data_IF_528212572281
#
_entry.id   IF_528212572281
#
_cell.length_a   1.000
_cell.length_b   1.000
_cell.length_c   1.000
_cell.angle_alpha   90.00
_cell.angle_beta   90.00
_cell.angle_gamma   90.00
#
_symmetry.space_group_name_H-M   'P 1'
#
loop_
_entity.id
_entity.type
_entity.pdbx_description
1 polymer ?
#
# COMPACT_ATOMS: atom_id res chain seq x y z
N UNK A 1 -49.59 62.98 28.67
CA UNK A 1 -49.38 64.02 28.92
C UNK A 1 -48.11 64.12 28.09
N UNK A 2 -47.82 65.27 27.59
CA UNK A 2 -46.38 66.12 27.01
C UNK A 2 -45.38 66.22 27.91
N UNK A 3 -44.20 66.51 27.32
CA UNK A 3 -43.05 67.08 26.33
C UNK A 3 -42.14 66.36 25.68
N UNK A 4 -40.99 66.32 25.04
CA UNK A 4 -40.84 67.40 23.62
C UNK A 4 -39.95 67.31 23.04
N UNK A 5 -39.79 67.31 22.09
CA UNK A 5 -38.85 68.92 21.24
C UNK A 5 -37.73 68.43 20.60
N UNK A 6 -37.37 68.73 19.15
CA UNK A 6 -37.95 68.98 17.97
C UNK A 6 -37.23 69.45 17.09
N UNK A 7 -36.95 68.96 15.87
CA UNK A 7 -36.65 69.52 14.52
C UNK A 7 -34.94 70.29 14.02
N UNK A 8 -34.82 70.80 12.95
CA UNK A 8 -35.48 71.09 11.90
C UNK A 8 -35.07 70.44 9.97
N UNK A 9 -35.66 70.16 9.21
CA UNK A 9 -35.63 70.63 8.05
C UNK A 9 -35.51 70.03 6.90
N UNK A 10 -35.34 69.09 5.88
CA UNK A 10 -36.83 69.63 5.13
C UNK A 10 -36.03 69.50 3.72
N UNK A 11 -36.73 69.29 2.44
CA UNK A 11 -36.90 69.65 1.03
C UNK A 11 -36.98 68.70 -0.03
N UNK A 12 -38.12 68.55 -0.48
CA UNK A 12 -38.06 68.32 -2.05
C UNK A 12 -37.56 67.35 -2.50
N UNK A 13 -38.19 66.47 -3.63
CA UNK A 13 -39.24 66.53 -4.10
C UNK A 13 -39.16 65.78 -5.41
N UNK A 14 -40.09 64.61 -6.72
CA UNK A 14 -40.85 64.79 -7.16
C UNK A 14 -40.68 63.99 -8.19
N UNK A 15 -41.62 62.67 -8.49
CA UNK A 15 -41.47 62.10 -9.91
C UNK A 15 -40.82 61.80 -11.02
N UNK A 16 -41.20 61.13 -11.81
CA UNK A 16 -41.79 61.23 -13.01
C UNK A 16 -40.76 59.72 -13.73
N UNK A 17 -41.38 59.06 -14.08
CA UNK A 17 -41.95 58.18 -15.28
C UNK A 17 -40.55 57.70 -16.08
N UNK A 18 -40.54 56.37 -16.96
CA UNK A 18 -40.38 56.04 -18.08
C UNK A 18 -39.67 55.67 -18.75
N UNK A 19 -39.48 53.98 -19.60
CA UNK A 19 -38.89 53.66 -20.59
C UNK A 19 -37.65 53.61 -21.51
N UNK A 20 -37.34 52.36 -21.48
CA UNK A 20 -37.26 52.20 -22.97
C UNK A 20 -35.37 52.07 -23.23
N UNK A 21 -35.80 50.64 -23.58
CA UNK A 21 -34.36 50.38 -24.59
C UNK A 21 -32.99 50.20 -25.30
N UNK A 22 -32.86 49.44 -25.66
CA UNK A 22 -31.33 48.89 -26.51
C UNK A 22 -30.25 48.63 -25.30
N UNK A 23 -29.02 47.52 -25.41
CA UNK A 23 -29.13 46.60 -27.54
C UNK A 23 -28.12 45.21 -26.60
N UNK A 24 -28.14 44.87 -27.68
CA UNK A 24 -27.34 43.22 -27.53
C UNK A 24 -25.67 43.48 -28.07
N UNK A 25 -25.05 42.56 -27.11
CA UNK A 25 -23.67 41.74 -28.00
C UNK A 25 -23.22 40.55 -26.96
N UNK A 26 -23.71 39.39 -27.84
CA UNK A 26 -22.62 38.19 -28.14
C UNK A 26 -22.02 38.69 -29.18
N UNK A 27 -20.59 38.26 -29.34
CA UNK A 27 -20.06 37.72 -30.35
C UNK A 27 -18.76 36.33 -30.19
N UNK A 28 -18.88 35.14 -30.53
CA UNK A 28 -18.11 34.33 -30.42
C UNK A 28 -17.19 33.93 -31.88
N UNK A 29 -16.42 32.90 -31.49
CA UNK A 29 -15.64 32.48 -32.64
C UNK A 29 -15.44 32.76 -34.01
N UNK A 30 -13.85 32.56 -34.02
CA UNK A 30 -13.82 31.25 -34.96
C UNK A 30 -12.17 31.26 -35.42
N UNK A 31 -12.02 30.02 -35.99
CA UNK A 31 -10.55 29.38 -36.95
C UNK A 31 -10.22 30.00 -37.81
N UNK A 32 -8.96 30.05 -38.48
CA UNK A 32 -8.02 29.23 -39.50
C UNK A 32 -6.56 29.01 -39.74
N UNK A 33 -6.43 28.21 -40.06
CA UNK A 33 -5.39 27.94 -40.89
C UNK A 33 -4.34 28.84 -41.59
N UNK A 34 -2.93 27.98 -41.34
CA UNK A 34 -1.76 27.76 -42.79
C UNK A 34 -0.86 28.74 -42.94
N UNK A 35 0.33 28.06 -42.57
CA UNK A 35 1.35 27.83 -43.63
C UNK A 35 2.50 29.08 -44.19
N UNK A 36 4.05 28.82 -44.11
CA UNK A 36 4.62 29.47 -45.02
C UNK A 36 5.88 30.15 -44.41
N UNK A 37 6.99 29.97 -44.51
CA UNK A 37 8.25 30.26 -45.42
C UNK A 37 8.90 30.78 -44.36
N UNK A 38 10.54 30.46 -43.71
CA UNK A 38 11.79 30.57 -44.10
C UNK A 38 12.53 32.31 -43.91
N UNK A 39 13.93 32.23 -42.96
CA UNK A 39 15.31 32.92 -43.64
C UNK A 39 15.68 32.78 -42.04
N UNK A 40 16.22 32.29 -41.51
CA UNK A 40 17.87 31.83 -42.61
C UNK A 40 19.17 32.49 -41.97
N UNK A 41 20.38 31.46 -41.69
CA UNK A 41 21.44 31.60 -41.43
C UNK A 41 22.10 31.53 -40.65
N UNK A 42 23.06 31.19 -39.28
CA UNK A 42 24.10 30.34 -40.42
C UNK A 42 25.32 30.38 -39.80
N UNK A 43 26.26 29.74 -39.49
CA UNK A 43 27.69 28.63 -39.55
C UNK A 43 27.49 27.56 -38.98
N UNK A 44 27.85 26.60 -39.73
CA UNK A 44 29.38 26.05 -40.04
C UNK A 44 30.18 25.97 -38.92
N UNK A 45 31.20 24.67 -38.83
CA UNK A 45 32.20 23.88 -39.79
C UNK A 45 32.09 22.50 -39.67
N UNK A 46 32.03 21.76 -40.27
CA UNK A 46 32.88 20.99 -41.38
C UNK A 46 33.91 19.72 -40.63
N UNK A 47 33.91 19.13 -41.25
CA UNK A 47 34.10 18.00 -42.46
C UNK A 47 34.69 16.78 -42.40
N UNK A 48 34.41 15.87 -43.37
CA UNK A 48 34.84 14.99 -43.89
C UNK A 48 35.31 13.36 -43.63
N UNK A 49 34.68 12.50 -44.21
CA UNK A 49 34.45 11.81 -45.06
C UNK A 49 35.35 10.54 -45.22
N UNK A 50 34.83 9.60 -46.47
CA UNK A 50 35.05 8.13 -46.99
C UNK A 50 35.11 6.97 -46.06
N UNK A 51 35.19 5.87 -46.12
CA UNK A 51 34.88 5.57 -47.39
C UNK A 51 34.90 3.52 -47.75
N UNK A 52 34.31 2.80 -47.99
CA UNK A 52 34.49 1.45 -48.85
C UNK A 52 34.93 0.86 -47.39
N UNK A 53 34.03 -0.83 -47.81
CA UNK A 53 33.46 -1.07 -48.57
C UNK A 53 34.03 -2.26 -49.65
N UNK A 54 34.54 -3.70 -48.87
CA UNK A 54 34.07 -4.79 -49.80
C UNK A 54 34.54 -6.18 -48.45
N UNK A 55 33.47 -7.10 -48.63
CA UNK A 55 33.97 -8.20 -49.41
C UNK A 55 34.74 -9.63 -48.04
N UNK A 56 33.91 -10.75 -47.92
CA UNK A 56 33.10 -11.73 -48.36
C UNK A 56 33.70 -13.02 -48.74
N UNK A 57 33.13 -14.12 -48.85
CA UNK A 57 33.59 -15.49 -48.45
C UNK A 57 34.28 -16.38 -47.50
N UNK A 58 33.82 -17.59 -47.00
CA UNK A 58 33.04 -18.58 -47.89
C UNK A 58 33.71 -19.73 -47.02
N UNK A 59 32.72 -21.22 -46.71
CA UNK A 59 33.04 -22.37 -46.23
C UNK A 59 33.41 -22.61 -45.20
N UNK A 60 32.36 -23.75 -44.56
CA UNK A 60 31.98 -25.14 -45.36
C UNK A 60 32.33 -25.96 -44.67
N UNK A 61 31.80 -27.24 -44.54
CA UNK A 61 32.37 -28.45 -44.16
C UNK A 61 33.70 -28.90 -43.40
N UNK A 62 33.67 -29.82 -42.84
CA UNK A 62 32.57 -31.44 -42.46
C UNK A 62 33.45 -32.55 -41.37
N UNK A 63 32.59 -33.44 -40.95
CA UNK A 63 33.11 -34.83 -40.89
C UNK A 63 33.75 -35.44 -39.77
N UNK A 64 33.59 -36.38 -39.22
CA UNK A 64 34.11 -37.46 -38.37
C UNK A 64 34.51 -38.23 -37.41
N UNK A 65 34.55 -38.63 -37.18
CA UNK A 65 35.43 -40.43 -36.54
C UNK A 65 36.23 -39.66 -35.33
N UNK A 66 36.17 -40.86 -34.28
CA UNK A 66 35.94 -42.49 -33.81
C UNK A 66 37.06 -42.31 -33.81
N UNK A 67 37.54 -43.20 -32.48
CA UNK A 67 38.28 -44.76 -32.06
C UNK A 67 39.14 -43.61 -31.12
N UNK A 68 39.38 -44.94 -29.83
CA UNK A 68 40.01 -44.89 -28.65
C UNK A 68 40.95 -45.41 -28.84
N UNK A 69 41.94 -45.65 -27.53
CA UNK A 69 43.15 -46.61 -27.30
C UNK A 69 43.06 -46.74 -25.32
N UNK A 70 43.17 -47.82 -25.11
CA UNK A 70 43.31 -48.47 -23.89
C UNK A 70 44.69 -48.30 -23.15
N UNK A 71 44.43 -48.08 -21.99
CA UNK A 71 45.63 -48.79 -21.63
C UNK A 71 46.44 -48.05 -20.34
N UNK A 72 46.40 -48.72 -18.86
CA UNK A 72 47.00 -48.51 -17.75
C UNK A 72 47.08 -47.43 -17.08
N UNK A 73 47.64 -47.35 -15.37
CA UNK A 73 47.76 -48.58 -14.87
C UNK A 73 47.76 -48.18 -13.51
N UNK A 74 47.21 -48.69 -12.56
CA UNK A 74 48.35 -48.82 -10.99
C UNK A 74 47.83 -47.51 -9.81
N UNK A 75 47.25 -48.37 -8.61
CA UNK A 75 47.52 -47.60 -7.34
C UNK A 75 46.75 -46.62 -6.83
N UNK A 76 45.77 -46.94 -5.79
CA UNK A 76 45.93 -47.72 -4.37
C UNK A 76 45.52 -46.63 -3.29
N UNK A 77 44.56 -47.25 -2.22
CA UNK A 77 44.76 -47.01 -1.11
C UNK A 77 44.06 -45.67 -0.45
N UNK A 78 43.26 -45.73 -0.02
CA UNK A 78 42.66 -44.80 1.20
C UNK A 78 41.12 -44.19 1.48
N UNK A 79 40.37 -45.24 2.08
CA UNK A 79 39.71 -44.89 3.17
C UNK A 79 38.20 -44.19 3.42
N UNK A 80 37.33 -44.61 3.29
CA UNK A 80 35.62 -44.31 3.59
C UNK A 80 35.67 -43.32 4.57
N UNK A 81 34.89 -42.02 4.03
CA UNK A 81 34.04 -41.89 4.94
C UNK A 81 32.83 -41.09 4.50
N UNK A 82 31.65 -42.41 4.43
CA UNK A 82 30.29 -41.94 4.32
C UNK A 82 29.59 -40.51 4.65
N UNK A 83 29.85 -39.35 3.84
CA UNK A 83 28.63 -38.23 4.06
C UNK A 83 27.35 -38.72 3.59
N UNK A 84 26.27 -39.09 3.51
CA UNK A 84 24.96 -39.29 2.98
C UNK A 84 24.64 -38.34 2.70
N UNK A 85 24.81 -37.40 1.59
CA UNK A 85 23.53 -35.99 1.00
C UNK A 85 22.41 -36.48 1.46
N UNK A 86 21.92 -36.38 2.01
CA UNK A 86 20.44 -36.50 2.57
C UNK A 86 19.86 -35.07 1.86
N UNK A 87 19.11 -35.44 0.99
CA UNK A 87 18.93 -34.11 0.48
C UNK A 87 17.42 -33.94 1.23
N UNK A 88 17.83 -33.16 2.18
CA UNK A 88 16.41 -32.32 2.47
C UNK A 88 16.19 -31.11 1.80
N UNK A 89 15.07 -31.13 1.38
CA UNK A 89 14.60 -29.72 0.88
C UNK A 89 13.80 -28.89 1.75
N UNK A 90 14.63 -28.14 2.47
CA UNK A 90 14.42 -27.70 3.77
C UNK A 90 14.05 -26.17 2.90
N UNK A 91 12.83 -25.52 3.32
CA UNK A 91 12.64 -24.51 3.18
C UNK A 91 13.71 -23.17 3.13
N UNK A 92 14.17 -23.08 2.25
CA UNK A 92 15.45 -21.88 2.37
C UNK A 92 14.88 -20.41 3.06
N UNK A 93 13.46 -20.36 3.25
CA UNK A 93 13.01 -18.84 3.73
C UNK A 93 12.63 -19.13 5.83
N UNK A 94 13.29 -20.65 6.04
CA UNK A 94 13.15 -20.91 7.65
C UNK A 94 14.32 -20.10 8.40
N UNK A 95 15.28 -19.76 7.78
CA UNK A 95 16.87 -19.66 7.99
C UNK A 95 17.03 -18.32 7.80
N UNK A 96 16.25 -17.36 7.23
CA UNK A 96 16.02 -16.33 7.42
C UNK A 96 16.33 -15.22 8.51
N UNK A 97 17.26 -14.57 8.56
CA UNK A 97 16.81 -14.22 10.10
C UNK A 97 17.73 -15.09 11.10
N UNK A 98 18.56 -15.71 10.99
CA UNK A 98 19.18 -16.36 12.23
C UNK A 98 20.28 -15.91 12.08
N UNK A 99 20.76 -14.81 11.61
CA UNK A 99 22.19 -14.19 11.49
C UNK A 99 21.63 -12.72 12.65
N UNK A 100 20.59 -12.37 13.05
CA UNK A 100 20.10 -11.53 13.62
C UNK A 100 21.14 -11.05 14.76
N UNK A 101 21.58 -9.78 15.15
CA UNK A 101 21.75 -10.26 16.35
C UNK A 101 20.41 -9.73 17.48
N UNK A 102 20.66 -10.57 18.96
CA UNK A 102 19.91 -10.43 19.79
C UNK A 102 19.90 -9.28 20.43
N UNK A 103 19.23 -7.83 20.18
CA UNK A 103 18.61 -7.01 20.75
C UNK A 103 18.77 -7.03 22.26
N UNK A 104 19.15 -6.51 23.02
CA UNK A 104 19.15 -6.29 24.71
C UNK A 104 18.61 -4.69 25.08
N UNK A 105 17.40 -4.79 25.47
CA UNK A 105 16.59 -3.58 25.78
C UNK A 105 16.54 -3.15 27.33
N UNK A 106 17.11 -2.18 27.46
CA UNK A 106 17.54 -1.80 29.18
C UNK A 106 16.13 -0.13 28.88
N UNK A 107 15.21 -0.67 29.90
CA UNK A 107 14.37 0.16 29.56
C UNK A 107 14.52 1.68 30.50
N UNK A 108 15.37 1.65 31.86
CA UNK A 108 15.88 2.77 32.23
C UNK A 108 16.65 3.59 31.49
N UNK A 109 17.48 2.86 30.38
CA UNK A 109 18.56 3.51 30.29
C UNK A 109 18.03 3.86 28.63
N UNK A 110 17.01 3.55 27.66
CA UNK A 110 16.49 4.07 26.38
C UNK A 110 15.94 4.87 26.24
N UNK A 111 15.94 6.43 24.88
CA UNK A 111 15.50 7.46 25.20
C UNK A 111 13.47 6.79 25.53
N UNK A 112 13.07 7.96 25.98
CA UNK A 112 11.67 7.97 26.49
C UNK A 112 11.17 9.00 24.98
N UNK A 113 10.12 8.39 25.04
CA UNK A 113 9.25 9.25 23.49
C UNK A 113 8.06 9.09 23.93
N UNK A 114 7.36 10.24 23.28
CA UNK A 114 5.75 10.73 23.32
C UNK A 114 5.10 9.41 22.48
N UNK A 115 3.74 9.12 23.11
CA UNK A 115 3.14 8.23 22.35
C UNK A 115 1.70 8.56 22.67
N UNK A 116 1.24 9.17 23.19
CA UNK A 116 -0.19 9.88 23.80
C UNK A 116 -0.48 11.57 22.97
N UNK A 117 -1.06 11.35 21.83
CA UNK A 117 -1.35 12.54 21.32
C UNK A 117 -2.73 13.30 21.66
N UNK A 118 -3.29 12.03 21.48
CA UNK A 118 -5.09 12.57 21.55
C UNK A 118 -5.27 13.17 22.57
N UNK A 119 -5.59 14.55 22.09
CA UNK A 119 -6.54 15.47 22.76
C UNK A 119 -7.78 15.41 22.35
N UNK A 120 -9.33 15.07 23.46
CA UNK A 120 -10.41 15.00 22.79
C UNK A 120 -11.20 16.61 22.68
N UNK A 121 -11.48 16.32 21.77
CA UNK A 121 -11.93 17.48 21.29
C UNK A 121 -13.88 18.36 22.22
N UNK A 122 -13.60 19.16 22.69
CA UNK A 122 -14.91 19.55 23.82
C UNK A 122 -15.93 19.18 23.49
N UNK A 123 -16.30 19.39 21.61
CA UNK A 123 -17.63 18.42 21.21
C UNK A 123 -17.58 16.96 21.93
N UNK A 124 -16.45 16.10 21.39
CA UNK A 124 -16.58 14.74 21.47
C UNK A 124 -16.59 14.64 23.46
N UNK A 125 -15.49 15.09 24.13
CA UNK A 125 -15.94 15.29 25.33
C UNK A 125 -17.29 14.93 26.07
N UNK A 126 -17.71 16.44 25.93
CA UNK A 126 -19.29 16.59 26.11
C UNK A 126 -20.63 15.95 25.29
N UNK A 127 -19.99 15.00 24.48
CA UNK A 127 -20.69 13.62 23.79
C UNK A 127 -21.72 13.23 24.81
N UNK A 128 -22.91 12.81 25.14
CA UNK A 128 -23.12 11.88 25.85
C UNK A 128 -23.26 10.59 25.83
N UNK A 129 -22.83 9.70 26.54
CA UNK A 129 -22.39 8.21 26.22
C UNK A 129 -23.74 7.66 25.42
N UNK A 130 -25.18 7.66 25.92
CA UNK A 130 -26.16 7.42 24.84
C UNK A 130 -26.31 7.65 23.21
N UNK A 131 -25.49 9.05 23.28
CA UNK A 131 -24.98 9.52 21.49
C UNK A 131 -24.19 8.66 20.96
N UNK A 132 -22.83 8.46 22.08
CA UNK A 132 -21.87 7.44 21.19
C UNK A 132 -22.46 6.29 21.07
N UNK A 133 -23.57 5.68 22.19
CA UNK A 133 -23.41 4.33 22.02
C UNK A 133 -24.28 4.28 20.46
N UNK A 134 -25.21 5.15 20.16
CA UNK A 134 -26.04 5.41 19.10
C UNK A 134 -25.18 5.62 18.28
N UNK A 135 -24.33 6.44 17.56
CA UNK A 135 -23.41 6.22 16.88
C UNK A 135 -22.63 4.95 16.70
N UNK A 136 -22.25 4.05 17.56
CA UNK A 136 -21.69 3.10 17.58
C UNK A 136 -22.68 2.21 16.87
N UNK A 137 -24.21 2.16 16.99
CA UNK A 137 -24.99 1.04 16.55
C UNK A 137 -25.22 1.19 15.02
N UNK A 138 -25.16 2.77 15.28
CA UNK A 138 -25.56 3.16 13.68
C UNK A 138 -24.38 2.58 12.67
N UNK A 139 -22.84 2.63 12.99
CA UNK A 139 -22.49 2.24 12.42
C UNK A 139 -21.42 0.75 12.46
N UNK A 140 -22.14 0.16 13.27
CA UNK A 140 -22.07 -1.50 13.29
C UNK A 140 -20.28 -1.83 14.11
N UNK A 141 -19.98 -0.50 14.92
CA UNK A 141 -18.89 -0.39 15.72
C UNK A 141 -18.87 -1.51 16.77
N UNK A 142 -18.44 -2.50 17.40
CA UNK A 142 -18.18 -2.99 18.61
C UNK A 142 -16.64 -2.72 18.72
N UNK A 143 -16.22 -2.29 20.34
CA UNK A 143 -15.41 -2.00 20.51
C UNK A 143 -15.28 -3.47 21.82
N UNK A 144 -13.60 -3.72 22.27
CA UNK A 144 -13.18 -4.35 23.31
C UNK A 144 -11.52 -3.59 23.64
N UNK A 145 -12.10 -3.92 25.47
CA UNK A 145 -10.80 -3.51 26.04
C UNK A 145 -11.69 -2.39 26.96
N UNK A 146 -10.84 -1.62 27.58
CA UNK A 146 -11.12 -0.83 29.20
C UNK A 146 -10.96 0.87 28.43
N UNK A 147 -11.53 2.15 29.20
CA UNK A 147 -11.54 3.18 28.41
C UNK A 147 -10.86 3.31 27.53
N UNK A 148 -11.44 3.06 26.10
CA UNK A 148 -11.69 2.62 24.83
C UNK A 148 -12.15 4.91 24.65
N UNK A 149 -11.18 4.96 24.19
CA UNK A 149 -11.71 6.69 23.56
C UNK A 149 -12.93 6.88 22.40
N UNK A 150 -13.59 7.70 22.71
CA UNK A 150 -15.17 8.24 21.96
C UNK A 150 -14.78 7.91 19.94
N UNK A 151 -15.72 7.56 19.91
CA UNK A 151 -15.68 8.12 17.99
C UNK A 151 -15.44 9.28 17.69
N UNK A 152 -14.68 9.57 16.75
CA UNK A 152 -15.16 11.16 16.28
C UNK A 152 -15.75 11.42 14.83
N UNK A 153 -17.07 12.16 14.57
CA UNK A 153 -17.91 12.35 13.37
C UNK A 153 -17.77 12.86 12.64
N UNK A 154 -16.22 14.20 12.97
CA UNK A 154 -15.85 15.10 11.51
C UNK A 154 -14.20 14.85 11.65
N UNK A 155 -13.63 15.41 10.55
CA UNK A 155 -12.32 15.42 10.73
C UNK A 155 -12.09 16.21 11.59
N UNK A 156 -12.45 17.47 12.14
CA UNK A 156 -12.11 18.24 12.73
C UNK A 156 -11.99 17.98 14.40
N UNK A 157 -12.56 17.01 14.96
CA UNK A 157 -13.02 16.16 15.97
C UNK A 157 -11.53 15.19 15.94
N UNK A 158 -11.10 14.87 15.17
CA UNK A 158 -10.06 14.20 15.19
C UNK A 158 -8.53 14.49 16.31
N UNK A 159 -8.72 15.58 16.43
CA UNK A 159 -7.50 16.54 17.28
C UNK A 159 -6.15 16.48 15.97
N UNK A 160 -6.38 16.30 15.18
CA UNK A 160 -5.00 16.36 13.95
C UNK A 160 -4.41 17.75 14.11
N UNK A 161 -3.27 17.92 13.83
CA UNK A 161 -2.93 19.19 13.74
C UNK A 161 -2.68 19.56 12.21
N UNK A 162 -2.88 20.88 11.81
CA UNK A 162 -3.50 21.83 10.88
C UNK A 162 -2.65 21.14 9.80
N UNK A 163 -1.36 20.81 10.03
CA UNK A 163 -0.83 20.01 8.53
C UNK A 163 -1.17 18.88 8.33
N UNK A 164 -1.64 17.82 8.77
CA UNK A 164 -2.66 16.77 8.40
C UNK A 164 -3.40 17.17 8.36
N UNK A 165 -4.40 17.69 9.03
CA UNK A 165 -5.98 18.36 8.03
C UNK A 165 -5.90 19.33 6.76
N UNK A 166 -5.10 19.52 6.29
CA UNK A 166 -4.67 20.00 5.77
C UNK A 166 -5.31 19.50 4.11
N UNK A 167 -3.83 18.29 4.48
CA UNK A 167 -4.01 17.12 3.44
C UNK A 167 -5.28 16.37 3.74
N UNK A 168 -5.51 15.84 4.35
CA UNK A 168 -7.23 15.26 4.41
C UNK A 168 -8.28 16.22 3.79
N UNK A 169 -7.96 17.52 4.27
CA UNK A 169 -9.38 18.79 3.82
C UNK A 169 -8.95 18.76 1.82
N UNK A 170 -8.11 18.68 1.23
CA UNK A 170 -7.12 18.42 -0.17
C UNK A 170 -7.56 17.02 -0.93
N UNK A 171 -7.81 16.26 -0.28
CA UNK A 171 -8.17 15.14 -0.87
C UNK A 171 -10.05 14.93 -0.91
N UNK A 172 -10.34 15.77 -0.53
CA UNK A 172 -11.95 16.37 -0.88
C UNK A 172 -13.29 15.28 -0.26
N UNK A 173 -12.67 14.34 1.22
CA UNK A 173 -13.41 13.78 1.66
C UNK A 173 -14.57 14.19 2.81
N UNK A 174 -15.87 13.94 2.62
CA UNK A 174 -16.87 14.25 2.91
C UNK A 174 -16.68 14.36 4.59
N UNK A 175 -16.94 13.12 4.81
CA UNK A 175 -16.38 12.70 6.08
C UNK A 175 -15.73 11.61 6.73
N UNK A 176 -14.99 11.32 7.92
CA UNK A 176 -14.36 9.70 8.01
C UNK A 176 -15.13 8.72 8.12
N UNK A 177 -14.69 7.69 7.69
CA UNK A 177 -15.42 6.09 8.02
C UNK A 177 -15.77 5.47 9.35
N UNK A 178 -16.66 5.08 9.44
CA UNK A 178 -16.37 4.05 10.94
C UNK A 178 -15.47 3.71 11.36
N UNK A 179 -14.63 2.91 10.73
CA UNK A 179 -12.90 2.70 10.97
C UNK A 179 -12.19 4.03 11.33
N UNK A 180 -12.21 4.81 10.56
CA UNK A 180 -11.30 5.99 10.81
C UNK A 180 -11.71 6.77 12.36
N UNK A 181 -13.19 7.30 12.71
CA UNK A 181 -14.04 7.36 12.96
C UNK A 181 -13.56 6.83 14.57
N UNK A 182 -13.72 5.77 14.77
CA UNK A 182 -13.05 5.16 16.28
C UNK A 182 -11.90 4.94 16.16
N UNK A 183 -10.99 4.14 14.94
CA UNK A 183 -9.95 4.08 14.91
C UNK A 183 -8.53 5.04 15.25
N UNK A 184 -8.58 6.92 14.49
CA UNK A 184 -7.64 7.45 14.98
C UNK A 184 -7.47 7.67 16.41
N UNK A 185 -8.93 8.10 16.96
CA UNK A 185 -8.76 8.68 18.77
C UNK A 185 -8.04 7.16 19.77
N UNK A 186 -8.08 5.76 19.08
CA UNK A 186 -7.65 4.70 19.50
C UNK A 186 -6.11 4.78 19.23
N UNK A 187 -5.51 5.12 17.93
CA UNK A 187 -4.05 5.18 17.44
C UNK A 187 -3.21 6.18 17.93
N UNK A 188 -4.05 7.65 18.37
CA UNK A 188 -3.59 8.58 18.99
C UNK A 188 -3.50 8.57 20.45
N UNK A 189 -4.26 7.55 21.06
CA UNK A 189 -3.92 7.35 22.71
C UNK A 189 -2.69 6.91 23.11
N UNK A 190 -2.14 6.62 21.74
CA UNK A 190 -0.67 5.70 22.67
C UNK A 190 -0.73 4.33 22.48
N UNK A 191 -1.89 3.63 22.59
CA UNK A 191 -2.36 2.57 22.97
C UNK A 191 -2.31 1.08 21.79
N UNK A 192 -1.71 0.02 22.16
CA UNK A 192 -1.83 -0.75 21.04
C UNK A 192 -3.20 -1.05 20.39
N UNK A 193 -3.24 -0.92 19.09
CA UNK A 193 -4.52 -1.17 18.53
C UNK A 193 -5.04 -2.51 17.53
N UNK A 194 -6.17 -2.76 17.90
CA UNK A 194 -6.48 -4.18 16.52
C UNK A 194 -7.69 -3.65 15.74
N UNK A 195 -7.60 -3.07 14.52
CA UNK A 195 -8.82 -2.69 13.76
C UNK A 195 -9.47 -3.68 12.68
N UNK A 196 -10.79 -4.02 12.64
CA UNK A 196 -11.21 -4.94 11.71
C UNK A 196 -12.13 -4.56 11.48
N UNK A 197 -12.15 -3.96 10.05
CA UNK A 197 -13.22 -3.87 8.97
C UNK A 197 -12.54 -4.06 7.63
N UNK A 198 -13.83 -4.33 6.92
CA UNK A 198 -14.02 -4.91 5.74
C UNK A 198 -12.81 -4.01 4.58
N UNK A 199 -12.28 -4.66 3.59
CA UNK A 199 -11.76 -3.94 2.56
C UNK A 199 -12.56 -3.10 1.77
N UNK A 200 -11.76 -1.47 1.33
CA UNK A 200 -12.27 -0.76 1.19
C UNK A 200 -12.89 0.37 2.36
N UNK A 201 -12.84 -0.11 3.64
CA UNK A 201 -13.39 0.73 4.40
C UNK A 201 -12.75 2.54 5.01
N UNK A 202 -10.47 1.98 4.55
CA UNK A 202 -9.93 2.87 4.93
C UNK A 202 -9.32 3.00 5.54
N UNK A 203 -8.83 1.79 6.08
CA UNK A 203 -7.75 0.94 7.08
C UNK A 203 -6.57 1.80 7.11
N UNK A 204 -6.37 2.08 5.86
CA UNK A 204 -5.09 2.81 5.37
C UNK A 204 -4.79 4.02 5.81
N UNK A 205 -5.57 5.16 5.59
CA UNK A 205 -5.62 6.09 6.50
C UNK A 205 -5.95 5.99 7.56
N UNK A 206 -6.28 5.11 8.56
CA UNK A 206 -6.36 5.23 10.01
C UNK A 206 -5.45 4.87 10.69
N UNK A 207 -4.42 3.86 10.32
CA UNK A 207 -2.83 4.26 10.79
C UNK A 207 -1.92 4.89 10.19
N UNK A 208 -1.71 5.47 8.74
CA UNK A 208 -1.59 6.60 8.40
C UNK A 208 -0.97 7.73 9.27
N UNK A 209 -2.09 8.58 9.06
CA UNK A 209 -2.68 10.05 9.68
C UNK A 209 -1.77 9.99 10.99
N UNK A 210 -2.60 8.91 12.36
CA UNK A 210 -1.54 8.82 12.99
C UNK A 210 -0.07 8.77 13.43
N UNK A 211 0.35 8.12 12.40
CA UNK A 211 1.81 7.56 12.18
C UNK A 211 2.54 9.32 11.96
N UNK A 212 1.67 9.54 11.32
CA UNK A 212 2.51 11.23 10.42
C UNK A 212 2.92 12.07 12.12
N UNK A 213 1.74 12.30 12.47
CA UNK A 213 1.63 13.24 14.06
C UNK A 213 2.65 12.20 15.13
N UNK A 214 2.83 11.04 14.95
CA UNK A 214 3.71 10.55 15.83
C UNK A 214 5.00 10.95 15.72
N UNK A 215 5.18 10.44 14.43
CA UNK A 215 7.07 11.16 14.33
C UNK A 215 7.18 12.53 13.95
N UNK A 216 6.01 13.50 13.62
CA UNK A 216 6.63 14.90 14.48
C UNK A 216 6.55 15.22 15.89
N UNK A 217 6.25 14.25 16.91
CA UNK A 217 6.68 14.54 18.32
C UNK A 217 7.90 13.87 18.90
N UNK A 218 8.22 13.47 17.69
CA UNK A 218 9.66 12.51 18.25
C UNK A 218 11.24 12.90 17.57
N UNK A 219 12.32 13.25 18.27
CA UNK A 219 13.21 13.82 17.57
C UNK A 219 13.68 13.83 16.73
N UNK A 220 14.31 14.86 15.75
CA UNK A 220 14.83 14.12 14.09
C UNK A 220 16.04 12.80 14.15
N UNK A 221 15.87 12.66 12.39
CA UNK A 221 16.42 11.35 12.96
C UNK A 221 18.03 12.16 12.44
N UNK A 222 19.15 11.40 13.17
CA UNK A 222 20.15 11.21 13.32
C UNK A 222 20.73 10.51 12.15
N UNK A 223 22.81 11.02 11.46
CA UNK A 223 23.20 9.67 10.75
C UNK A 223 23.09 8.26 11.54
N UNK A 224 22.83 7.57 10.70
CA UNK A 224 22.65 5.81 11.27
C UNK A 224 21.51 5.66 11.92
N UNK A 225 20.67 6.42 12.48
CA UNK A 225 19.30 6.03 12.76
C UNK A 225 18.40 5.31 11.64
N UNK A 226 17.54 4.14 12.07
CA UNK A 226 16.76 3.93 11.56
C UNK A 226 15.69 4.38 11.49
N UNK A 227 14.06 3.70 10.81
CA UNK A 227 12.67 4.53 10.56
C UNK A 227 12.06 4.47 12.52
N UNK A 228 11.33 5.58 12.24
CA UNK A 228 10.14 5.65 13.69
C UNK A 228 9.26 4.47 13.28
N UNK A 229 8.83 4.74 12.71
CA UNK A 229 7.53 3.92 11.78
C UNK A 229 7.68 2.92 11.07
N UNK A 230 7.09 1.78 11.33
CA UNK A 230 7.53 0.27 10.35
C UNK A 230 5.94 0.27 9.95
N UNK A 231 6.04 -0.24 8.71
CA UNK A 231 4.45 -0.93 8.47
C UNK A 231 5.04 -1.91 7.40
N UNK A 232 4.43 -2.85 8.11
CA UNK A 232 4.84 -4.95 7.36
C UNK A 232 3.27 -4.74 6.73
N UNK A 233 3.60 -5.56 5.38
CA UNK A 233 2.49 -6.05 4.58
C UNK A 233 3.05 -7.05 4.06
N UNK A 234 2.26 -7.96 3.65
CA UNK A 234 2.12 -9.61 2.83
C UNK A 234 2.71 -9.54 1.76
N UNK A 235 2.49 -8.73 0.35
CA UNK A 235 2.72 -8.47 -0.97
C UNK A 235 3.52 -7.14 -0.66
N UNK A 236 4.04 -7.30 -2.30
CA UNK A 236 4.67 -6.22 -2.61
C UNK A 236 4.13 -5.04 -2.90
N UNK A 237 2.70 -5.37 -3.44
CA UNK A 237 2.63 -4.34 -4.12
C UNK A 237 0.95 -3.55 -3.49
N UNK A 238 0.74 -4.62 -2.16
CA UNK A 238 -0.17 -3.68 -1.18
C UNK A 238 1.27 -2.60 -0.11
N UNK A 239 2.50 -3.00 -0.06
CA UNK A 239 3.89 -1.88 0.70
C UNK A 239 3.58 -0.54 -0.74
N UNK A 240 3.72 -1.00 -1.55
CA UNK A 240 3.98 -0.06 -2.73
C UNK A 240 2.55 0.78 -2.35
N UNK A 241 1.38 0.62 -2.85
CA UNK A 241 0.48 1.28 -2.64
C UNK A 241 -0.07 1.51 -1.12
N UNK A 242 0.57 1.39 0.07
CA UNK A 242 0.77 1.89 1.36
C UNK A 242 1.96 3.04 1.32
N UNK A 243 2.85 3.07 0.75
CA UNK A 243 4.31 4.16 0.20
C UNK A 243 3.62 4.93 -0.66
N UNK A 244 2.80 4.44 -1.39
CA UNK A 244 1.68 6.27 -2.42
C UNK A 244 0.98 7.17 -1.20
N UNK A 245 0.32 6.11 -0.31
CA UNK A 245 -0.51 6.90 0.67
C UNK A 245 0.12 7.76 1.63
N UNK A 246 1.05 7.18 1.99
CA UNK A 246 1.69 8.01 3.30
C UNK A 246 2.59 8.93 2.14
N UNK A 247 3.46 8.93 1.12
CA UNK A 247 3.93 10.00 0.26
C UNK A 247 2.64 11.14 0.22
N UNK A 248 1.60 11.17 -0.23
CA UNK A 248 0.20 11.76 -0.65
C UNK A 248 0.30 12.35 0.79
N UNK A 249 0.11 11.77 1.97
CA UNK A 249 0.04 12.67 3.10
C UNK A 249 1.13 13.62 3.90
N UNK A 250 2.39 13.24 3.79
CA UNK A 250 3.66 13.49 4.24
C UNK A 250 4.10 14.56 4.03
N UNK A 251 3.28 14.76 2.71
CA UNK A 251 4.45 16.38 1.48
C UNK A 251 4.53 16.95 2.39
N UNK A 252 3.24 17.71 3.52
CA UNK A 252 3.29 19.32 3.74
C UNK A 252 4.46 18.73 5.38
N UNK A 253 4.90 17.81 5.64
CA UNK A 253 5.49 17.34 6.71
C UNK A 253 7.05 17.18 6.23
N UNK A 254 7.52 17.02 5.33
CA UNK A 254 8.52 16.88 4.56
C UNK A 254 8.83 15.30 5.19
N UNK A 255 8.24 14.30 5.73
CA UNK A 255 8.58 13.00 5.76
C UNK A 255 8.90 12.23 4.60
N UNK A 256 10.04 11.44 4.98
CA UNK A 256 10.73 10.53 3.91
C UNK A 256 10.26 8.78 4.12
N UNK A 257 9.91 8.86 3.24
CA UNK A 257 9.52 7.08 3.37
C UNK A 257 10.34 6.18 2.27
N UNK A 258 10.32 4.90 2.65
CA UNK A 258 10.80 4.04 1.34
C UNK A 258 10.45 2.85 1.63
N UNK A 259 10.27 1.88 0.08
CA UNK A 259 9.75 0.48 0.21
C UNK A 259 10.54 -0.51 -0.05
N UNK A 260 10.52 -1.77 1.40
CA UNK A 260 11.54 -2.70 1.13
C UNK A 260 11.10 -3.66 1.04
N UNK A 261 11.17 -4.13 -0.41
CA UNK A 261 10.73 -5.32 -0.57
C UNK A 261 11.25 -6.02 -2.13
N UNK A 262 11.47 -7.02 -1.75
CA UNK A 262 11.98 -8.63 -2.83
C UNK A 262 12.08 -8.39 -4.19
N UNK A 263 12.68 -9.44 -5.20
CA UNK A 263 12.54 -9.05 -6.55
C UNK A 263 13.03 -7.68 -7.02
N UNK A 264 13.37 -6.65 -6.71
CA UNK A 264 13.84 -5.61 -7.40
C UNK A 264 15.61 -5.36 -6.61
N UNK A 265 16.15 -4.54 -7.54
CA UNK A 265 17.56 -4.57 -6.54
C UNK A 265 17.64 -3.76 -5.42
N UNK A 266 18.51 -4.27 -4.80
CA UNK A 266 19.08 -4.24 -3.06
C UNK A 266 19.07 -2.50 -3.20
N UNK A 267 20.23 -2.19 -4.35
CA UNK A 267 20.86 -0.47 -4.34
C UNK A 267 20.15 0.53 -4.24
N UNK A 268 18.73 1.01 -4.61
CA UNK A 268 18.34 1.61 -4.62
C UNK A 268 17.54 1.90 -3.16
N UNK A 269 16.63 0.52 -2.41
CA UNK A 269 16.35 0.49 -1.24
C UNK A 269 16.95 0.54 -0.18
N UNK A 270 18.42 0.22 -0.11
CA UNK A 270 19.95 0.76 0.76
C UNK A 270 20.56 2.21 0.57
N UNK A 271 20.35 2.92 -0.49
CA UNK A 271 20.45 4.15 -0.72
C UNK A 271 19.79 4.99 0.41
N UNK A 272 18.24 4.77 0.11
CA UNK A 272 17.27 5.64 1.20
C UNK A 272 17.18 5.38 2.26
N UNK A 273 17.38 3.75 2.69
CA UNK A 273 17.80 3.73 4.34
C UNK A 273 18.71 4.51 5.00
N UNK A 274 20.20 4.30 4.03
CA UNK A 274 21.28 5.37 4.73
C UNK A 274 21.24 6.70 4.62
N UNK A 275 20.26 6.91 4.04
CA UNK A 275 19.87 8.61 4.22
C UNK A 275 18.89 9.17 5.34
N UNK A 276 18.43 8.01 5.89
CA UNK A 276 17.10 8.00 6.55
C UNK A 276 16.32 8.87 6.46
N UNK A 277 15.23 7.52 6.70
CA UNK A 277 13.95 7.43 6.26
C UNK A 277 13.02 7.44 7.59
N UNK A 278 12.14 8.24 7.98
CA UNK A 278 10.90 8.38 8.88
C UNK A 278 10.16 7.37 9.37
N UNK A 279 9.90 6.77 7.88
CA UNK A 279 8.80 5.54 7.77
C UNK A 279 9.31 4.51 6.45
N UNK A 280 9.28 3.05 7.13
CA UNK A 280 9.33 2.31 6.02
C UNK A 280 8.20 1.25 6.24
N UNK A 281 8.46 1.43 5.35
CA UNK A 281 6.97 -0.02 4.85
C UNK A 281 7.83 -1.26 3.66
N UNK A 282 7.64 -2.13 4.41
CA UNK A 282 8.28 -3.53 3.88
C UNK A 282 7.69 -5.03 3.98
N UNK A 283 7.84 -5.58 3.29
CA UNK A 283 7.74 -6.94 3.45
C UNK A 283 8.72 -7.84 3.81
N UNK A 284 7.87 -8.75 4.87
CA UNK A 284 9.32 -9.35 5.87
C UNK A 284 10.76 -10.06 5.37
N UNK A 285 10.27 -10.54 4.39
CA UNK A 285 12.15 -11.48 3.74
C UNK A 285 12.66 -10.09 3.35
N UNK A 286 12.81 -9.48 2.69
CA UNK A 286 13.97 -8.24 2.49
C UNK A 286 14.28 -7.36 3.36
N UNK A 287 13.19 -7.21 4.57
CA UNK A 287 13.59 -6.46 5.87
C UNK A 287 14.50 -6.89 6.38
N UNK A 288 14.55 -8.18 6.95
CA UNK A 288 14.98 -9.32 7.23
C UNK A 288 16.43 -9.10 6.41
N UNK A 289 16.70 -9.39 5.43
CA UNK A 289 18.12 -9.45 4.68
C UNK A 289 18.62 -7.97 4.98
N UNK A 290 18.01 -7.29 4.80
CA UNK A 290 18.63 -5.61 5.44
C UNK A 290 19.34 -5.23 6.83
N UNK A 291 18.35 -6.19 7.31
CA UNK A 291 18.85 -5.95 8.52
C UNK A 291 19.96 -7.07 9.35
N UNK A 292 20.16 -7.83 8.53
CA UNK A 292 21.12 -8.90 8.43
C UNK A 292 22.32 -8.40 8.14
N UNK A 293 22.53 -7.71 6.93
CA UNK A 293 23.39 -6.81 6.41
C UNK A 293 23.78 -5.41 7.32
N UNK A 294 23.48 -5.24 8.34
CA UNK A 294 23.71 -3.57 8.78
C UNK A 294 22.96 -2.69 8.12
N UNK A 295 22.07 -2.88 7.03
CA UNK A 295 21.74 -1.82 5.87
C UNK A 295 20.43 -0.98 6.80
N UNK A 296 20.22 -1.35 7.65
CA UNK A 296 19.28 -0.72 8.50
C UNK A 296 19.07 -1.11 9.83
N UNK A 297 18.41 -0.70 11.07
CA UNK A 297 18.33 -1.45 11.85
C UNK A 297 16.97 -0.46 12.34
N UNK A 298 15.81 -1.17 13.36
CA UNK A 298 14.85 -0.89 14.42
C UNK A 298 14.93 -0.02 15.12
N UNK A 299 15.89 0.53 15.77
CA UNK A 299 16.46 0.81 17.10
C UNK A 299 15.61 1.92 17.83
N UNK A 300 14.92 2.70 17.03
CA UNK A 300 14.44 3.90 16.59
C UNK A 300 12.65 3.72 16.39
N UNK A 301 12.25 2.81 15.78
CA UNK A 301 10.97 1.92 15.57
C UNK A 301 9.87 2.08 17.25
N UNK A 302 8.93 3.56 17.11
CA UNK A 302 8.26 3.21 18.02
C UNK A 302 6.54 3.33 17.55
N UNK A 303 6.52 3.49 16.89
CA UNK A 303 5.23 2.74 16.12
C UNK A 303 5.21 1.90 14.68
N UNK A 304 4.53 0.72 15.44
CA UNK A 304 4.43 -0.56 14.49
C UNK A 304 3.07 -1.02 13.98
N UNK A 305 3.17 -1.01 12.61
CA UNK A 305 1.77 -1.35 11.81
C UNK A 305 2.07 -2.62 11.19
N UNK A 306 1.04 -3.71 11.81
CA UNK A 306 0.91 -5.01 10.71
C UNK A 306 -0.57 -4.73 9.82
N UNK A 307 -0.33 -4.51 8.46
CA UNK A 307 -1.35 -4.50 7.75
C UNK A 307 -1.77 -5.70 7.23
N UNK A 308 -2.78 -6.44 6.99
CA UNK A 308 -3.54 -7.60 6.97
C UNK A 308 -2.87 -8.78 7.99
N UNK A 309 -3.05 -8.30 9.13
CA UNK A 309 -2.24 -9.35 10.03
C UNK A 309 -2.65 -10.33 10.36
N UNK A 310 -3.74 -10.59 9.98
CA UNK A 310 -4.14 -12.00 10.18
C UNK A 310 -3.35 -13.19 9.13
N UNK A 311 -3.34 -12.68 7.57
CA UNK A 311 -1.92 -13.44 6.85
C UNK A 311 -1.06 -13.04 7.34
N UNK A 312 -0.38 -11.80 7.96
CA UNK A 312 1.07 -11.79 8.23
C UNK A 312 0.93 -12.94 9.35
N UNK A 313 0.07 -13.44 10.28
CA UNK A 313 0.45 -14.51 11.28
C UNK A 313 0.16 -15.87 10.44
N UNK A 314 -1.04 -15.98 9.96
CA UNK A 314 -1.11 -17.41 9.37
C UNK A 314 -0.49 -18.56 8.27
N UNK A 315 -0.24 -17.44 6.98
CA UNK A 315 0.87 -17.80 6.19
C UNK A 315 2.27 -18.43 6.09
N UNK A 316 2.57 -18.99 7.49
CA UNK A 316 3.95 -19.08 7.54
C UNK A 316 4.99 -18.11 7.53
N UNK A 317 4.60 -16.64 7.59
CA UNK A 317 4.97 -15.30 8.22
C UNK A 317 5.62 -15.00 9.55
N UNK A 318 4.43 -16.27 10.74
CA UNK A 318 5.18 -15.57 11.46
C UNK A 318 6.28 -16.03 12.13
N UNK A 319 7.02 -16.54 11.58
CA UNK A 319 8.15 -16.74 12.69
C UNK A 319 9.34 -15.95 11.82
N UNK A 320 9.12 -14.94 10.71
CA UNK A 320 9.71 -13.97 10.16
C UNK A 320 9.22 -12.51 10.80
N UNK A 321 8.25 -12.15 11.37
CA UNK A 321 7.70 -11.60 12.17
C UNK A 321 7.91 -11.37 13.19
N UNK A 322 8.16 -12.80 14.20
CA UNK A 322 8.62 -13.12 15.38
C UNK A 322 10.31 -12.27 15.48
N UNK A 323 11.08 -12.65 14.18
CA UNK A 323 12.24 -12.32 14.24
C UNK A 323 12.84 -10.86 14.14
N UNK A 324 11.52 -10.18 13.40
CA UNK A 324 11.37 -8.73 12.76
C UNK A 324 11.01 -7.92 14.79
N UNK A 325 10.14 -8.76 14.60
CA UNK A 325 9.80 -7.95 15.97
C UNK A 325 10.56 -8.20 17.79
N UNK A 326 11.48 -9.32 17.15
CA UNK A 326 12.73 -9.12 18.04
C UNK A 326 13.82 -8.29 17.92
N UNK A 327 13.71 -7.26 17.10
CA UNK A 327 14.69 -6.67 16.69
C UNK A 327 14.16 -4.78 17.01
N UNK A 328 12.52 -4.41 17.85
CA UNK A 328 12.24 -3.75 17.75
C UNK A 328 12.39 -3.58 19.64
N UNK A 329 12.41 -2.25 20.08
CA UNK A 329 11.75 -2.47 21.29
C UNK A 329 10.30 -2.44 22.23
N UNK A 330 10.47 -3.15 23.47
CA UNK A 330 8.89 -3.87 23.36
C UNK A 330 8.33 -2.58 23.82
N UNK A 331 8.46 -1.64 24.32
CA UNK A 331 7.15 -0.22 25.24
C UNK A 331 7.21 0.62 23.52
N UNK A 332 7.39 -0.38 22.33
CA UNK A 332 6.75 0.47 20.78
C UNK A 332 4.91 0.56 21.10
N UNK A 333 4.21 0.96 20.58
CA UNK A 333 3.04 1.07 19.84
C UNK A 333 2.51 0.04 18.65
N UNK A 334 1.91 -0.83 18.82
CA UNK A 334 1.57 -2.07 18.05
C UNK A 334 0.42 -1.85 17.89
N UNK A 335 -0.04 -1.67 15.90
CA UNK A 335 -1.11 -1.23 15.11
C UNK A 335 -1.56 -2.99 14.06
N UNK A 336 -2.49 -3.79 14.65
CA UNK A 336 -2.62 -4.39 13.87
C UNK A 336 -4.12 -4.07 12.94
N UNK A 337 -3.87 -4.28 11.30
CA UNK A 337 -5.01 -3.99 10.83
C UNK A 337 -5.60 -5.30 9.87
N UNK A 338 -7.09 -5.73 9.73
CA UNK A 338 -7.50 -6.41 8.75
C UNK A 338 -8.56 -6.45 8.33
N UNK A 339 -9.20 -7.26 7.59
CA UNK A 339 -10.70 -7.43 6.85
C UNK A 339 -10.95 -8.58 8.12
N UNK A 340 -10.09 -9.70 8.32
CA UNK A 340 -10.53 -10.88 8.73
C UNK A 340 -10.00 -11.16 10.47
N UNK A 341 -10.19 -11.47 11.21
CA UNK A 341 -9.89 -11.98 12.53
C UNK A 341 -10.15 -13.14 13.06
N UNK A 342 -10.06 -14.41 12.79
CA UNK A 342 -10.16 -15.69 13.34
C UNK A 342 -9.64 -15.95 14.24
N UNK A 343 -9.78 -16.79 15.82
CA UNK A 343 -9.49 -17.35 16.46
C UNK A 343 -8.37 -17.93 16.93
N UNK A 344 -7.66 -18.28 16.03
CA UNK A 344 -5.95 -18.44 15.86
C UNK A 344 -5.53 -17.85 15.88
N UNK A 345 -5.68 -16.26 14.79
CA UNK A 345 -4.93 -15.31 15.14
C UNK A 345 -5.02 -14.42 16.15
N UNK A 346 -5.95 -14.69 16.94
CA UNK A 346 -6.63 -13.60 18.24
C UNK A 346 -5.20 -14.21 18.87
N UNK A 347 -5.10 -15.62 19.19
CA UNK A 347 -3.97 -16.05 20.25
C UNK A 347 -2.66 -15.87 19.68
N UNK A 348 -2.39 -15.92 18.43
CA UNK A 348 -0.64 -15.11 18.20
C UNK A 348 -0.61 -13.70 18.45
N UNK A 349 -1.87 -12.90 17.97
CA UNK A 349 -1.44 -11.32 17.80
C UNK A 349 -1.34 -11.19 19.69
N UNK A 350 -1.71 -12.16 20.44
CA UNK A 350 -1.79 -11.47 21.95
C UNK A 350 0.13 -11.48 22.40
N UNK A 351 0.64 -12.47 21.69
CA UNK A 351 2.06 -12.64 21.78
C UNK A 351 2.94 -11.08 21.38
N UNK A 352 2.35 -10.58 20.65
CA UNK A 352 2.91 -9.15 19.97
C UNK A 352 2.37 -7.63 20.65
N UNK A 353 1.21 -7.82 21.26
CA UNK A 353 0.08 -6.66 21.85
C UNK A 353 0.41 -6.68 23.21
N UNK A 354 0.50 -5.20 23.65
CA UNK A 354 0.61 -4.87 25.30
C UNK A 354 -1.05 -3.67 25.62
N UNK A 355 -1.62 -4.59 26.32
CA UNK A 355 -3.04 -3.79 26.78
C UNK A 355 -3.64 -2.94 25.88
N UNK A 356 -3.70 -3.95 24.90
CA UNK A 356 -4.28 -3.56 23.42
C UNK A 356 -5.95 -3.04 23.73
N UNK A 357 -6.29 -2.42 22.61
CA UNK A 357 -8.02 -1.98 22.63
C UNK A 357 -8.39 -2.72 20.77
N UNK A 358 -9.18 -2.96 20.70
CA UNK A 358 -9.96 -3.19 19.56
C UNK A 358 -11.52 -2.97 18.89
N UNK A 359 -11.52 -2.65 17.80
CA UNK A 359 -12.76 -2.13 17.11
C UNK A 359 -13.05 -3.09 16.15
N UNK A 360 -14.33 -3.91 15.62
CA UNK A 360 -14.57 -4.02 15.06
C UNK A 360 -15.80 -3.62 14.22
N UNK A 361 -15.92 -2.91 12.87
CA UNK A 361 -16.74 -2.46 12.09
C UNK A 361 -17.47 -3.96 11.59
N UNK A 362 -18.94 -3.67 11.58
CA UNK A 362 -19.72 -4.63 11.19
C UNK A 362 -19.82 -5.76 11.55
N UNK A 363 -20.05 -7.32 10.85
CA UNK A 363 -20.24 -8.58 11.70
C UNK A 363 -19.28 -8.76 12.48
N UNK A 364 -19.42 -9.78 13.55
CA UNK A 364 -18.51 -10.07 14.23
C UNK A 364 -17.94 -11.38 13.80
N UNK A 365 -18.91 -12.04 13.21
CA UNK A 365 -18.81 -13.12 12.29
C UNK A 365 -17.78 -12.46 10.55
N UNK A 366 -17.28 -13.63 10.10
CA UNK A 366 -16.81 -13.59 8.50
C UNK A 366 -17.80 -12.85 7.63
N UNK A 367 -18.08 -12.01 7.37
CA UNK A 367 -18.75 -11.55 6.34
C UNK A 367 -18.14 -10.28 5.37
N UNK A 368 -18.47 -11.06 3.99
CA UNK A 368 -17.90 -10.21 3.09
C UNK A 368 -18.74 -8.40 3.02
N UNK A 369 -17.61 -7.90 2.08
CA UNK A 369 -18.84 -6.18 1.98
C UNK A 369 -19.89 -6.70 1.26
N UNK A 370 -20.99 -6.03 1.66
CA UNK A 370 -22.51 -5.97 1.31
C UNK A 370 -22.77 -5.21 -0.17
N UNK A 371 -21.50 -4.65 -0.60
CA UNK A 371 -21.62 -4.29 -1.75
C UNK A 371 -21.79 -4.70 -2.71
N UNK A 372 -20.91 -6.10 -2.54
CA UNK A 372 -20.74 -7.20 -3.35
C UNK A 372 -21.49 -8.04 -3.76
N UNK A 373 -22.50 -8.41 -4.99
CA UNK A 373 -23.33 -9.03 -5.39
C UNK A 373 -22.65 -10.38 -5.61
N UNK A 374 -23.05 -11.62 -4.83
CA UNK A 374 -22.31 -12.39 -5.03
C UNK A 374 -23.43 -13.41 -6.01
N UNK A 375 -22.76 -14.13 -6.56
CA UNK A 375 -23.48 -15.42 -7.55
C UNK A 375 -22.49 -16.21 -7.17
N UNK A 376 -22.96 -17.43 -7.05
CA UNK A 376 -22.47 -18.86 -6.87
C UNK A 376 -23.10 -20.09 -8.07
N UNK A 377 -22.28 -19.99 -9.55
CA UNK A 377 -22.91 -21.48 -10.51
C UNK A 377 -21.89 -22.41 -9.57
N UNK A 378 -22.94 -23.57 -9.65
CA UNK A 378 -22.42 -25.21 -9.59
C UNK A 378 -22.03 -25.39 -11.11
N UNK A 379 -21.12 -25.93 -11.40
CA UNK A 379 -20.62 -25.99 -12.60
C UNK A 379 -19.44 -27.88 -12.73
N UNK A 380 -19.42 -28.33 -13.77
CA UNK A 380 -17.89 -29.54 -13.74
C UNK A 380 -17.32 -28.29 -14.30
N UNK A 381 -15.85 -29.00 -14.49
CA UNK A 381 -14.42 -28.17 -14.71
C UNK A 381 -14.82 -27.88 -16.03
N UNK A 382 -15.53 -29.09 -17.04
CA UNK A 382 -15.15 -28.83 -18.75
C UNK A 382 -15.99 -27.69 -18.60
N UNK A 383 -16.98 -27.29 -17.91
CA UNK A 383 -17.88 -26.08 -18.56
C UNK A 383 -17.40 -24.79 -17.93
N UNK A 384 -16.30 -24.58 -16.84
CA UNK A 384 -15.90 -23.55 -16.32
C UNK A 384 -15.19 -22.48 -17.92
N UNK A 385 -14.76 -23.05 -18.46
CA UNK A 385 -14.36 -21.75 -19.70
C UNK A 385 -15.21 -21.63 -20.36
N UNK A 386 -16.41 -22.11 -20.96
CA UNK A 386 -17.31 -21.72 -21.96
C UNK A 386 -18.21 -20.56 -21.22
N UNK A 387 -18.31 -21.19 -19.73
CA UNK A 387 -19.06 -20.18 -18.63
C UNK A 387 -18.32 -18.91 -18.84
N UNK A 388 -16.94 -18.86 -18.09
CA UNK A 388 -16.02 -17.88 -18.07
C UNK A 388 -16.07 -16.54 -19.52
N UNK A 389 -16.10 -17.63 -20.81
CA UNK A 389 -16.44 -16.48 -22.23
C UNK A 389 -17.76 -15.60 -21.83
N UNK A 390 -18.80 -16.21 -21.49
CA UNK A 390 -20.29 -16.24 -21.58
C UNK A 390 -20.11 -14.72 -20.71
N UNK A 391 -19.65 -15.08 -19.24
CA UNK A 391 -19.25 -13.96 -17.76
C UNK A 391 -18.54 -12.59 -18.96
N UNK A 392 -17.84 -12.71 -19.69
CA UNK A 392 -17.08 -11.96 -19.64
C UNK A 392 -17.47 -11.24 -21.24
N UNK A 393 -17.84 -11.83 -22.48
CA UNK A 393 -19.20 -11.29 -22.93
C UNK A 393 -20.21 -10.56 -22.70
N UNK A 394 -20.86 -10.65 -21.37
CA UNK A 394 -21.78 -9.96 -20.99
C UNK A 394 -21.20 -8.62 -20.29
N UNK A 395 -20.29 -8.46 -19.61
CA UNK A 395 -19.48 -7.50 -19.17
C UNK A 395 -18.48 -6.92 -19.73
N UNK A 396 -18.47 -7.25 -20.74
CA UNK A 396 -17.02 -6.34 -21.78
C UNK A 396 -18.11 -5.83 -22.84
N UNK A 397 -19.77 -5.77 -22.58
CA UNK A 397 -20.84 -5.13 -23.44
C UNK A 397 -20.20 -3.95 -22.44
N UNK A 398 -20.29 -3.13 -21.74
CA UNK A 398 -19.17 -1.80 -21.38
C UNK A 398 -18.16 -1.92 -21.29
N UNK A 399 -17.04 -1.11 -22.43
CA UNK A 399 -15.65 -1.68 -22.35
C UNK A 399 -15.24 -0.57 -21.14
N UNK A 400 -15.57 -0.14 -20.23
CA UNK A 400 -15.45 1.00 -18.81
C UNK A 400 -14.86 -0.28 -18.41
N UNK A 401 -15.36 -1.77 -17.86
CA UNK A 401 -15.44 -2.79 -17.01
C UNK A 401 -14.55 -3.21 -16.86
N UNK A 402 -13.77 -3.74 -15.39
CA UNK A 402 -12.62 -4.48 -15.46
C UNK A 402 -12.85 -5.39 -14.52
N UNK A 403 -12.23 -6.37 -14.92
CA UNK A 403 -12.91 -7.90 -14.93
C UNK A 403 -10.98 -8.50 -13.96
N UNK A 404 -11.47 -9.25 -12.90
CA UNK A 404 -10.14 -9.65 -12.15
C UNK A 404 -10.43 -10.99 -11.93
N UNK A 405 -10.05 -12.28 -12.74
CA UNK A 405 -10.42 -13.66 -12.65
C UNK A 405 -9.34 -14.57 -11.65
N UNK A 406 -9.74 -14.81 -10.59
CA UNK A 406 -8.63 -16.02 -9.46
C UNK A 406 -8.43 -17.25 -10.12
N UNK A 407 -7.38 -17.71 -9.64
CA UNK A 407 -7.06 -19.55 -9.84
C UNK A 407 -6.41 -19.52 -9.03
N UNK A 408 -6.38 -20.96 -8.40
CA UNK A 408 -5.45 -21.62 -8.02
C UNK A 408 -4.68 -21.62 -7.88
N UNK A 409 -3.83 -21.47 -9.18
CA UNK A 409 -2.44 -21.85 -9.46
C UNK A 409 -1.92 -21.27 -10.32
N UNK A 410 -0.28 -20.93 -10.41
CA UNK A 410 0.36 -20.07 -11.15
C UNK A 410 0.56 -20.41 -12.68
N UNK A 411 0.05 -22.18 -13.42
CA UNK A 411 0.48 -22.26 -14.30
C UNK A 411 -1.49 -22.55 -14.80
N UNK A 412 -1.93 -22.04 -14.18
CA UNK A 412 -3.48 -21.96 -14.64
C UNK A 412 -3.68 -21.17 -14.96
N UNK A 413 -2.96 -19.76 -14.04
CA UNK A 413 -3.24 -18.46 -14.53
C UNK A 413 -2.46 -17.90 -16.09
N UNK A 414 -1.22 -18.26 -15.94
CA UNK A 414 -0.51 -18.46 -17.56
C UNK A 414 -1.82 -19.30 -18.45
N UNK A 415 -1.71 -20.44 -18.18
CA UNK A 415 -2.87 -21.10 -19.30
C UNK A 415 -4.40 -20.72 -19.83
N UNK A 416 -4.65 -20.09 -18.32
CA UNK A 416 -6.50 -19.38 -18.76
C UNK A 416 -5.89 -18.05 -19.85
N UNK A 417 -4.81 -16.84 -19.19
CA UNK A 417 -4.45 -16.14 -20.43
C UNK A 417 -4.27 -16.06 -21.58
N UNK A 418 -3.61 -17.14 -21.82
CA UNK A 418 -2.94 -17.78 -23.35
C UNK A 418 -4.25 -17.93 -23.95
N UNK A 419 -5.23 -18.62 -23.59
CA UNK A 419 -6.69 -19.32 -24.18
C UNK A 419 -7.32 -17.62 -24.59
N UNK A 420 -7.35 -16.77 -23.28
CA UNK A 420 -8.49 -15.84 -23.55
C UNK A 420 -7.30 -14.59 -24.56
N UNK A 421 -6.27 -14.57 -24.74
CA UNK A 421 -5.10 -13.97 -26.08
C UNK A 421 -5.56 -14.63 -27.35
N UNK A 422 -5.52 -15.76 -27.26
CA UNK A 422 -6.00 -16.67 -28.78
C UNK A 422 -7.43 -16.43 -29.15
N UNK A 423 -7.90 -16.61 -27.92
CA UNK A 423 -9.45 -15.67 -28.68
C UNK A 423 -9.47 -13.96 -28.90
N UNK A 424 -8.53 -13.70 -28.88
CA UNK A 424 -8.54 -11.88 -28.79
C UNK A 424 -9.04 -11.15 -27.67
N UNK A 425 -9.15 -11.72 -26.39
CA UNK A 425 -9.24 -10.93 -25.09
C UNK A 425 -7.93 -10.42 -24.79
N UNK A 426 -7.83 -8.86 -24.72
CA UNK A 426 -7.24 -8.04 -23.64
C UNK A 426 -6.91 -8.60 -22.06
N UNK A 427 -6.09 -9.67 -21.99
CA UNK A 427 -6.15 -10.21 -20.74
C UNK A 427 -4.40 -10.29 -20.47
N UNK A 428 -4.21 -9.55 -19.45
CA UNK A 428 -2.80 -10.53 -18.57
C UNK A 428 -2.84 -11.23 -17.72
N UNK A 429 -1.98 -11.63 -16.79
CA UNK A 429 -1.31 -12.85 -15.56
C UNK A 429 -0.67 -12.02 -14.59
N UNK A 430 -0.99 -12.42 -13.83
CA UNK A 430 -0.24 -11.62 -12.30
C UNK A 430 0.02 -13.06 -11.18
N UNK A 431 1.43 -13.56 -11.15
CA UNK A 431 1.45 -14.03 -10.16
C UNK A 431 2.69 -14.66 -9.69
N UNK A 432 3.27 -15.24 -8.59
CA UNK A 432 4.25 -14.77 -8.40
C UNK A 432 5.90 -15.41 -8.98
N UNK A 433 5.52 -16.16 -10.14
CA UNK A 433 6.73 -16.37 -11.10
C UNK A 433 7.26 -15.00 -11.99
N UNK A 434 6.12 -13.96 -12.07
CA UNK A 434 6.21 -12.91 -12.91
C UNK A 434 7.63 -12.21 -12.34
N UNK A 435 8.48 -11.74 -13.31
CA UNK A 435 9.32 -11.08 -12.63
C UNK A 435 8.59 -9.54 -11.77
N UNK A 436 9.41 -8.95 -11.28
CA UNK A 436 8.05 -7.89 -10.22
C UNK A 436 8.42 -6.89 -11.25
N UNK A 437 9.30 -6.05 -12.09
CA UNK A 437 8.78 -5.36 -13.08
C UNK A 437 7.41 -5.72 -14.10
N UNK A 438 7.63 -6.99 -14.33
CA UNK A 438 6.08 -7.22 -14.71
C UNK A 438 5.03 -7.21 -14.20
N UNK A 439 5.02 -7.73 -12.99
CA UNK A 439 3.63 -7.28 -12.15
C UNK A 439 3.43 -5.98 -12.37
N UNK A 440 4.26 -5.29 -11.61
CA UNK A 440 4.10 -3.76 -11.57
C UNK A 440 3.58 -3.25 -12.60
N UNK A 441 3.72 -3.49 -13.96
CA UNK A 441 3.35 -3.33 -15.29
C UNK A 441 1.98 -4.05 -15.68
N UNK A 442 1.71 -5.11 -15.09
CA UNK A 442 0.61 -6.09 -15.56
C UNK A 442 -0.51 -4.76 -14.33
N UNK A 443 -0.09 -4.80 -13.52
CA UNK A 443 -1.03 -4.06 -12.45
C UNK A 443 -1.77 -2.49 -12.81
N UNK A 444 -0.33 -1.52 -13.58
CA UNK A 444 -0.62 -0.41 -14.24
C UNK A 444 -1.42 -0.22 -15.24
N UNK A 445 -1.28 -1.62 -16.15
CA UNK A 445 -2.16 -1.54 -17.21
C UNK A 445 -3.63 -1.90 -16.84
N UNK A 446 -3.58 -2.62 -15.87
CA UNK A 446 -4.99 -2.79 -15.30
C UNK A 446 -5.71 -1.62 -14.82
N UNK A 447 -4.78 -0.97 -13.81
CA UNK A 447 -5.58 0.52 -13.03
C UNK A 447 -5.57 1.30 -14.22
N UNK A 448 -5.08 1.27 -14.96
CA UNK A 448 -5.27 2.52 -15.97
C UNK A 448 -6.42 2.04 -16.95
N UNK A 449 -6.59 0.95 -16.92
CA UNK A 449 -7.91 0.44 -17.96
C UNK A 449 -7.48 -0.04 -19.20
N UNK A 450 -5.86 -0.01 -19.54
CA UNK A 450 -5.33 -0.33 -20.77
C UNK A 450 -5.85 -1.66 -21.27
N UNK A 451 -5.66 -2.50 -20.00
CA UNK A 451 -5.96 -4.26 -20.29
C UNK A 451 -7.26 -4.35 -19.16
N UNK A 452 -8.47 -4.53 -19.47
CA UNK A 452 -9.40 -4.23 -18.71
C UNK A 452 -9.08 -5.70 -18.46
N UNK A 453 -9.09 -7.07 -18.45
CA UNK A 453 -8.92 -8.46 -17.99
C UNK A 453 -7.50 -8.62 -17.15
N UNK A 454 -7.54 -8.92 -16.45
CA UNK A 454 -6.19 -9.39 -15.26
C UNK A 454 -6.86 -11.02 -14.50
N UNK A 455 -5.59 -11.68 -15.15
CA UNK A 455 -5.65 -12.97 -14.50
C UNK A 455 -4.65 -13.67 -13.64
N UNK A 456 -5.43 -13.49 -12.19
CA UNK A 456 -4.59 -13.44 -10.56
C UNK A 456 -4.43 -14.89 -9.91
N UNK A 457 -3.27 -15.20 -9.23
CA UNK A 457 -3.11 -16.01 -7.98
C UNK A 457 -3.89 -15.29 -6.57
N UNK A 458 -3.67 -15.69 -5.81
CA UNK A 458 -4.10 -15.51 -4.45
C UNK A 458 -2.73 -14.21 -4.04
N UNK A 459 -1.86 -14.14 -4.56
CA UNK A 459 -1.12 -12.54 -5.08
C UNK A 459 -1.62 -11.23 -4.82
N UNK A 460 -2.67 -11.67 -5.43
CA UNK A 460 -3.92 -10.21 -5.85
C UNK A 460 -5.16 -9.95 -5.42
N UNK A 461 -5.38 -10.91 -4.15
CA UNK A 461 -6.73 -11.09 -3.93
C UNK A 461 -6.62 -10.76 -2.26
N UNK A 462 -5.53 -9.81 -1.68
CA UNK A 462 -5.74 -8.85 -0.43
C UNK A 462 -5.38 -6.96 -0.82
N UNK A 463 -5.45 -6.35 -0.30
CA UNK A 463 -4.82 -5.09 -0.42
C UNK A 463 -4.57 -4.34 -1.55
N UNK A 464 -5.09 -4.90 -3.23
CA UNK A 464 -4.54 -4.35 -4.46
C UNK A 464 -6.01 -3.20 -4.85
#
# INVERSE_FOLDING_TARGET
MSYGGGSYGGGRGGGGGGGGYSGYDKYASRDNYSSGYSYGGGGGYGGGGGGGGYGGGGGGNGYSGGGGYSGGGGGGYGGGRGGGYGGGGGDRMSNLGDGLQKQSWDLDTMPKFEKSFYKEDPSVTNRPEADVAKFRALHNIAITGTNVPKPVETFDEAGFPAYVMSEVKAQGFPAPTAIQSQGWPMALSGRDVVGIAETGSGKTLTYCLPAIVHINAQPLLAPGDGPIVLVLAPTRELAVQIQQEITKFGKSSRIRNTCVYGGVPKGGQIRDLAKGVEVCIATPGRLIDMLESGKTNLRRVTYLVLDEADRMLDMGFEPQIRKILGQIRPDRQTCMWSATWPKEVRALASDYLNDFIQVNIGSLELSANHRITQIVEVVSEFEKRDKMTKHLEKIMENKENKILIFTGTKRVADDITRFLRQDGWPALSIHGDKQQNERDWVLNEFKTGKSPIMVATDVASRGI
#
